data_IF_849670346566
#
_entry.id   IF_849670346566
#
_cell.length_a   1.000
_cell.length_b   1.000
_cell.length_c   1.000
_cell.angle_alpha   90.00
_cell.angle_beta   90.00
_cell.angle_gamma   90.00
#
_symmetry.space_group_name_H-M   'P 1'
#
loop_
_entity.id
_entity.type
_entity.pdbx_description
1 polymer ?
#
# COMPACT_ATOMS: atom_id res chain seq x y z
N UNK A 1 -2.96 2.20 -12.31
CA UNK A 1 -4.62 2.61 -13.49
C UNK A 1 -5.67 1.67 -12.64
N UNK A 2 -5.31 0.25 -12.60
CA UNK A 2 -5.96 -0.59 -12.16
C UNK A 2 -6.92 -0.48 -10.73
N UNK A 3 -6.49 -0.41 -10.12
CA UNK A 3 -6.86 0.16 -8.53
C UNK A 3 -7.43 0.82 -8.55
N UNK A 4 -7.43 2.66 -9.04
CA UNK A 4 -8.42 3.34 -8.97
C UNK A 4 -9.78 3.04 -9.36
N UNK A 5 -9.84 2.66 -10.91
CA UNK A 5 -11.16 2.27 -11.91
C UNK A 5 -11.36 1.11 -11.27
N UNK A 6 -10.81 0.25 -10.22
CA UNK A 6 -12.10 -0.72 -9.35
C UNK A 6 -12.81 0.34 -8.26
N UNK A 7 -11.87 1.49 -7.62
CA UNK A 7 -11.91 1.84 -6.64
C UNK A 7 -13.61 2.92 -6.85
N UNK A 8 -13.47 3.58 -8.07
CA UNK A 8 -14.39 4.02 -9.06
C UNK A 8 -15.64 3.30 -9.33
N UNK A 9 -15.55 2.09 -9.45
CA UNK A 9 -16.52 1.27 -10.40
C UNK A 9 -17.56 0.68 -9.26
N UNK A 10 -16.50 0.29 -7.76
CA UNK A 10 -17.08 -0.30 -6.85
C UNK A 10 -18.08 1.49 -6.22
N UNK A 11 -17.13 2.84 -6.11
CA UNK A 11 -18.72 3.60 -5.72
C UNK A 11 -19.21 4.29 -6.04
N UNK A 12 -19.83 3.40 -7.49
CA UNK A 12 -21.00 4.19 -8.52
C UNK A 12 -21.62 3.09 -8.43
N UNK A 13 -21.10 1.53 -7.90
CA UNK A 13 -22.22 0.74 -8.10
C UNK A 13 -22.86 0.60 -6.18
N UNK A 14 -22.29 0.88 -5.28
CA UNK A 14 -22.88 1.34 -4.04
C UNK A 14 -23.56 1.96 -4.04
N UNK A 15 -23.32 3.14 -4.28
CA UNK A 15 -24.36 4.51 -4.36
C UNK A 15 -25.54 4.17 -4.94
N UNK A 16 -25.58 3.41 -6.25
CA UNK A 16 -26.88 3.04 -7.19
C UNK A 16 -27.09 1.80 -5.97
N UNK A 17 -26.61 1.07 -6.04
CA UNK A 17 -27.35 -0.03 -4.97
C UNK A 17 -28.13 0.68 -3.62
N UNK A 18 -27.66 1.39 -3.00
CA UNK A 18 -28.20 2.41 -1.92
C UNK A 18 -29.42 3.13 -2.39
N UNK A 19 -28.89 3.89 -3.20
CA UNK A 19 -29.96 4.97 -3.91
C UNK A 19 -31.50 4.43 -4.41
N UNK A 20 -31.42 2.82 -4.98
CA UNK A 20 -32.10 2.28 -5.19
C UNK A 20 -33.01 1.39 -3.90
N UNK A 21 -32.00 1.16 -2.89
CA UNK A 21 -32.88 0.45 -1.90
C UNK A 21 -33.19 1.68 -0.93
N UNK A 22 -33.08 2.61 -1.04
CA UNK A 22 -33.37 3.66 -0.56
C UNK A 22 -35.37 4.09 -1.24
N UNK A 23 -35.01 4.08 -2.35
CA UNK A 23 -36.17 4.39 -3.11
C UNK A 23 -36.96 2.98 -2.54
N UNK A 24 -36.99 1.78 -3.09
CA UNK A 24 -37.58 0.79 -2.51
C UNK A 24 -38.09 0.86 -1.24
N UNK A 25 -37.35 0.97 -0.23
CA UNK A 25 -37.81 1.18 0.81
C UNK A 25 -38.98 2.32 1.45
N UNK A 26 -38.60 2.93 0.39
CA UNK A 26 -39.84 4.77 1.11
C UNK A 26 -40.70 4.19 0.19
N UNK A 27 -40.95 3.09 -0.89
CA UNK A 27 -42.13 2.86 -1.11
C UNK A 27 -42.79 2.05 -0.51
N UNK A 28 -42.11 0.83 -0.11
CA UNK A 28 -42.34 0.03 0.94
C UNK A 28 -43.32 0.47 2.56
N UNK A 29 -42.38 1.85 2.83
CA UNK A 29 -43.27 2.26 4.14
C UNK A 29 -44.34 2.83 3.39
N UNK A 30 -43.86 3.60 2.53
CA UNK A 30 -45.60 4.26 2.43
C UNK A 30 -46.61 3.87 2.02
N UNK A 31 -46.49 2.42 1.52
CA UNK A 31 -47.33 1.22 1.46
C UNK A 31 -48.13 0.56 2.53
N UNK A 32 -47.31 0.65 3.51
CA UNK A 32 -47.34 -0.18 4.99
C UNK A 32 -47.56 0.97 5.61
N UNK A 33 -47.59 2.32 5.52
CA UNK A 33 -48.47 3.18 5.97
C UNK A 33 -49.74 3.32 6.44
N UNK A 34 -49.92 3.49 4.69
CA UNK A 34 -51.97 3.29 4.29
C UNK A 34 -52.24 2.01 4.47
N UNK A 35 -51.38 0.95 4.53
CA UNK A 35 -51.97 -0.30 4.39
C UNK A 35 -52.66 -0.32 6.33
N UNK A 36 -52.35 0.12 6.85
CA UNK A 36 -51.70 -0.10 8.52
C UNK A 36 -53.34 1.16 8.77
N UNK A 37 -53.34 2.11 8.14
CA UNK A 37 -54.42 3.02 8.81
C UNK A 37 -55.70 2.86 8.30
N UNK A 38 -55.84 1.97 7.07
CA UNK A 38 -57.01 1.41 6.39
C UNK A 38 -57.58 0.19 6.56
N UNK A 39 -57.14 -0.54 7.00
CA UNK A 39 -57.22 -2.03 7.86
C UNK A 39 -57.60 -2.02 9.68
N UNK A 40 -57.65 -0.62 10.28
CA UNK A 40 -58.56 -0.78 11.75
C UNK A 40 -59.84 -0.72 11.55
N UNK A 41 -60.48 -0.50 10.72
CA UNK A 41 -61.99 -0.37 10.43
C UNK A 41 -62.49 -0.64 9.58
N UNK A 42 -64.00 -1.42 9.10
CA UNK A 42 -64.45 -1.95 8.40
C UNK A 42 -64.58 -0.70 7.32
N UNK A 43 -64.50 -1.24 6.30
CA UNK A 43 -64.90 0.05 4.59
C UNK A 43 -66.24 0.13 4.89
N UNK A 44 -66.97 1.41 4.98
CA UNK A 44 -67.89 2.07 5.33
C UNK A 44 -69.05 0.89 3.87
N UNK A 45 -68.90 0.82 2.42
CA UNK A 45 -69.26 0.03 1.34
C UNK A 45 -69.70 -1.02 2.31
N UNK A 46 -68.57 -1.91 2.90
CA UNK A 46 -68.56 -3.63 3.23
C UNK A 46 -69.64 -3.29 4.81
N UNK A 47 -69.71 -2.22 5.42
CA UNK A 47 -70.48 -2.06 6.25
C UNK A 47 -71.87 -1.69 5.97
N UNK A 48 -71.84 -0.90 4.56
CA UNK A 48 -73.31 -0.37 4.14
C UNK A 48 -73.92 -1.73 3.84
N UNK A 49 -73.12 -2.50 3.01
CA UNK A 49 -73.77 -3.91 2.41
C UNK A 49 -74.20 -4.73 3.37
N UNK A 50 -73.57 -5.06 4.89
CA UNK A 50 -73.93 -6.09 6.00
C UNK A 50 -75.24 -5.19 6.39
N UNK A 51 -75.24 -4.15 6.15
CA UNK A 51 -76.32 -3.42 7.11
C UNK A 51 -77.78 -3.79 6.06
N UNK A 52 -77.67 -3.83 4.93
CA UNK A 52 -78.86 -3.68 3.67
C UNK A 52 -79.39 -5.13 3.92
N UNK A 53 -78.43 -6.18 4.50
CA UNK A 53 -78.52 -7.23 4.23
C UNK A 53 -79.10 -7.74 5.46
N UNK A 54 -79.30 -7.54 6.85
CA UNK A 54 -79.48 -7.96 8.25
C UNK A 54 -80.52 -7.02 8.67
N UNK A 55 -81.13 -5.92 7.63
CA UNK A 55 -82.02 -4.96 7.92
C UNK A 55 -83.36 -6.10 7.74
N UNK A 56 -84.33 -6.34 8.65
CA UNK A 56 -85.57 -6.93 8.07
C UNK A 56 -86.55 -6.04 8.62
N UNK A 57 -87.88 -5.93 8.18
CA UNK A 57 -89.11 -5.65 8.24
C UNK A 57 -90.10 -6.69 9.02
N UNK A 58 -90.74 -6.84 10.18
CA UNK A 58 -91.47 -7.29 10.85
C UNK A 58 -92.57 -6.53 11.38
N UNK A 59 -93.67 -6.94 10.87
CA UNK A 59 -94.95 -6.23 11.52
C UNK A 59 -95.46 -4.75 11.35
N UNK A 60 -94.42 -4.20 10.52
CA UNK A 60 -94.18 -2.86 10.39
C UNK A 60 -93.27 -2.15 11.18
N UNK A 61 -92.35 -2.78 11.65
CA UNK A 61 -91.26 -2.44 12.77
C UNK A 61 -89.83 -2.79 11.61
N UNK A 62 -88.82 -2.25 11.56
CA UNK A 62 -87.32 -2.49 11.30
C UNK A 62 -86.61 -3.17 12.40
N UNK A 63 -86.29 -4.66 12.18
CA UNK A 63 -85.06 -5.08 13.22
C UNK A 63 -83.76 -5.23 12.45
N UNK A 64 -82.84 -5.08 13.71
CA UNK A 64 -81.21 -5.17 12.92
C UNK A 64 -81.09 -6.59 13.67
N UNK A 65 -80.21 -7.15 12.85
CA UNK A 65 -79.17 -8.56 14.04
C UNK A 65 -78.19 -7.73 15.00
N UNK A 66 -78.39 -8.36 16.02
CA UNK A 66 -77.32 -7.56 17.29
C UNK A 66 -75.65 -7.68 16.45
N UNK A 67 -75.48 -8.50 15.90
CA UNK A 67 -74.08 -8.75 14.92
C UNK A 67 -73.86 -7.87 14.24
N UNK A 68 -74.65 -6.94 13.77
CA UNK A 68 -74.26 -6.17 12.79
C UNK A 68 -74.65 -4.57 13.82
N UNK A 69 -75.24 -4.27 15.00
CA UNK A 69 -75.40 -3.53 15.70
C UNK A 69 -73.52 -3.39 16.90
N UNK A 70 -73.40 -4.21 16.80
CA UNK A 70 -72.07 -4.64 17.50
C UNK A 70 -71.08 -4.11 16.44
N UNK A 71 -71.48 -4.24 15.32
CA UNK A 71 -70.59 -3.42 14.42
C UNK A 71 -70.35 -2.27 13.85
N UNK A 72 -71.86 -1.92 13.76
CA UNK A 72 -71.88 -0.24 14.04
C UNK A 72 -71.15 0.25 15.16
N UNK A 73 -71.29 -0.32 16.14
CA UNK A 73 -71.01 0.61 17.53
C UNK A 73 -69.38 0.40 17.46
N UNK A 74 -68.73 -0.78 17.17
CA UNK A 74 -67.21 -0.81 16.71
C UNK A 74 -66.44 -0.18 15.87
N UNK A 75 -67.51 0.61 14.87
CA UNK A 75 -67.07 1.64 14.16
C UNK A 75 -67.73 2.45 14.35
N UNK A 76 -68.01 3.13 15.90
CA UNK A 76 -68.80 4.33 15.51
C UNK A 76 -69.55 5.10 14.54
N UNK A 77 -70.43 4.11 14.27
CA UNK A 77 -71.34 4.69 13.27
C UNK A 77 -72.60 4.85 13.53
N UNK A 78 -73.45 5.83 13.25
CA UNK A 78 -74.99 6.13 13.40
C UNK A 78 -75.44 5.75 12.50
N UNK A 79 -77.01 5.10 12.32
CA UNK A 79 -76.89 4.32 10.94
C UNK A 79 -78.83 5.03 10.67
N UNK A 80 -79.57 5.55 9.56
CA UNK A 80 -80.99 5.45 9.54
C UNK A 80 -81.54 4.73 8.24
N UNK A 81 -82.37 4.59 8.33
CA UNK A 81 -83.35 3.98 6.72
C UNK A 81 -84.41 4.87 6.43
N UNK A 82 -84.33 5.45 5.42
CA UNK A 82 -85.59 6.37 4.73
C UNK A 82 -86.17 5.52 3.56
N UNK A 83 -87.21 5.88 3.69
CA UNK A 83 -88.28 5.24 2.94
C UNK A 83 -88.48 5.93 1.77
N UNK A 84 -89.12 5.18 0.47
CA UNK A 84 -89.51 5.94 -0.75
C UNK A 84 -90.07 7.42 -0.62
N UNK A 85 -90.59 7.23 0.24
CA UNK A 85 -91.21 8.51 0.75
C UNK A 85 -90.68 9.75 1.36
N UNK A 86 -89.47 9.53 1.59
CA UNK A 86 -88.34 10.23 2.16
C UNK A 86 -88.08 10.18 3.80
N UNK A 87 -89.29 9.38 4.52
CA UNK A 87 -88.91 9.39 5.71
C UNK A 87 -88.20 8.48 6.66
N UNK A 88 -87.44 8.77 7.57
CA UNK A 88 -86.91 8.06 8.37
C UNK A 88 -87.70 6.69 9.07
N UNK A 89 -87.50 5.71 8.58
CA UNK A 89 -88.77 5.04 9.31
C UNK A 89 -87.56 3.88 10.63
N UNK A 90 -86.34 3.99 10.53
CA UNK A 90 -85.66 3.43 11.56
C UNK A 90 -84.47 4.32 11.72
N UNK A 91 -83.82 4.55 13.27
CA UNK A 91 -82.62 4.68 12.81
C UNK A 91 -81.87 4.66 14.30
N UNK A 92 -80.45 4.01 14.11
CA UNK A 92 -79.33 3.60 15.46
C UNK A 92 -78.60 4.74 15.86
N UNK A 93 -78.73 5.21 16.95
CA UNK A 93 -77.44 6.14 17.20
C UNK A 93 -77.65 7.41 16.83
N UNK A 94 -78.73 7.78 16.02
CA UNK A 94 -79.07 8.99 15.03
C UNK A 94 -78.85 10.96 15.66
N UNK A 95 -77.91 11.27 15.31
CA UNK A 95 -77.78 12.51 16.73
C UNK A 95 -78.92 13.31 16.37
N UNK A 96 -79.38 14.26 17.51
CA UNK A 96 -80.68 14.83 17.50
C UNK A 96 -80.58 16.62 16.24
N UNK A 97 -79.37 16.51 15.97
CA UNK A 97 -79.77 17.62 14.83
C UNK A 97 -80.01 16.98 13.06
N UNK A 98 -80.24 16.17 12.98
CA UNK A 98 -80.40 15.36 11.81
C UNK A 98 -81.74 15.17 11.98
N UNK A 99 -82.45 15.68 10.70
CA UNK A 99 -83.57 15.80 10.03
C UNK A 99 -84.11 14.18 9.94
N UNK A 100 -85.75 14.14 10.52
CA UNK A 100 -86.04 12.85 9.77
C UNK A 100 -87.05 12.80 8.43
N UNK A 101 -87.36 13.79 7.48
CA UNK A 101 -87.70 13.99 6.27
C UNK A 101 -86.66 14.23 5.32
N UNK A 102 -86.62 13.87 4.39
CA UNK A 102 -85.64 14.18 3.19
C UNK A 102 -86.08 14.24 1.85
N UNK A 103 -86.35 15.27 0.99
CA UNK A 103 -86.81 15.24 -0.11
C UNK A 103 -85.25 14.91 -1.38
N UNK A 104 -85.95 14.04 -2.67
CA UNK A 104 -84.83 13.71 -3.38
C UNK A 104 -83.29 14.22 -3.59
N UNK A 105 -83.67 15.75 -3.40
CA UNK A 105 -82.57 16.84 -4.03
C UNK A 105 -81.79 16.32 -2.65
N UNK A 106 -82.52 16.59 -1.10
CA UNK A 106 -81.53 16.26 -0.13
C UNK A 106 -80.50 14.92 0.24
N UNK A 107 -81.32 14.18 -0.08
CA UNK A 107 -80.38 12.46 -0.62
C UNK A 107 -79.41 13.15 -1.67
N UNK A 108 -79.42 13.58 -2.88
CA UNK A 108 -78.44 13.97 -4.01
C UNK A 108 -77.47 14.93 -3.51
N UNK A 109 -77.78 15.41 -2.55
CA UNK A 109 -76.71 16.51 -1.94
C UNK A 109 -75.58 15.67 -0.85
N UNK A 110 -76.42 14.97 0.26
CA UNK A 110 -75.39 14.34 1.16
C UNK A 110 -75.10 12.68 0.83
N UNK A 111 -75.49 12.04 -0.30
CA UNK A 111 -74.57 10.85 -0.79
C UNK A 111 -73.47 11.82 -1.09
N UNK A 112 -73.26 12.91 -2.28
CA UNK A 112 -72.32 13.54 -2.05
C UNK A 112 -70.77 13.80 -1.27
N UNK A 113 -71.65 14.49 -0.58
CA UNK A 113 -71.11 15.51 0.40
C UNK A 113 -71.34 15.07 1.60
N UNK A 114 -71.55 16.12 2.92
CA UNK A 114 -71.74 15.58 4.43
C UNK A 114 -73.35 16.08 4.59
N UNK A 115 -73.94 15.18 5.50
CA UNK A 115 -75.33 15.60 5.98
C UNK A 115 -74.94 16.27 7.45
N UNK A 116 -74.99 17.91 7.55
CA UNK A 116 -75.03 18.67 8.56
C UNK A 116 -73.57 18.43 9.02
N UNK A 117 -72.53 18.84 8.36
CA UNK A 117 -70.62 17.87 8.32
C UNK A 117 -70.85 16.49 9.18
N UNK A 118 -71.60 15.81 9.03
CA UNK A 118 -71.41 14.15 9.06
C UNK A 118 -71.15 13.61 7.90
N UNK A 119 -69.97 13.04 7.63
CA UNK A 119 -69.57 12.46 6.56
C UNK A 119 -70.57 11.04 6.47
N UNK A 120 -71.37 11.08 5.29
CA UNK A 120 -72.52 10.16 5.50
C UNK A 120 -71.93 9.22 3.75
N UNK A 121 -72.70 7.80 4.04
CA UNK A 121 -72.27 6.76 3.22
C UNK A 121 -73.86 6.11 2.66
N UNK A 122 -74.25 6.18 1.61
CA UNK A 122 -75.58 5.77 1.50
C UNK A 122 -75.62 4.01 0.74
N UNK A 123 -76.77 3.49 0.80
CA UNK A 123 -76.61 1.93 0.23
C UNK A 123 -78.69 1.71 -0.39
N UNK A 124 -78.46 1.22 -1.45
CA UNK A 124 -79.94 0.64 -2.00
C UNK A 124 -80.31 -0.42 -0.58
N UNK A 125 -81.86 -0.37 -0.62
CA UNK A 125 -82.50 -1.30 0.46
C UNK A 125 -83.59 -1.70 -0.12
N UNK A 126 -84.34 -2.55 -0.69
CA UNK A 126 -85.16 -2.98 -1.17
C UNK A 126 -86.58 -2.40 -1.26
N UNK A 127 -87.29 -1.23 -0.21
CA UNK A 127 -88.16 -0.56 0.27
C UNK A 127 -87.42 1.11 0.42
N UNK A 128 -86.09 1.42 0.17
CA UNK A 128 -85.80 2.62 0.32
C UNK A 128 -84.03 2.85 -0.10
N UNK A 129 -83.48 3.43 1.11
CA UNK A 129 -82.21 4.01 1.52
C UNK A 129 -81.86 3.65 2.30
N UNK A 130 -80.43 2.73 3.09
CA UNK A 130 -80.12 3.20 3.80
C UNK A 130 -78.92 4.17 4.05
N UNK A 131 -78.52 4.64 4.53
CA UNK A 131 -77.85 5.67 5.49
C UNK A 131 -76.55 5.35 6.85
N UNK A 132 -75.12 5.28 6.55
CA UNK A 132 -74.53 5.41 7.68
C UNK A 132 -73.79 6.43 7.75
N UNK A 133 -73.67 7.06 8.80
CA UNK A 133 -72.87 8.12 9.13
C UNK A 133 -71.92 7.99 10.30
N UNK A 134 -71.34 9.20 10.14
CA UNK A 134 -69.67 9.05 11.39
C UNK A 134 -69.73 9.92 12.24
N UNK A 135 -69.00 10.75 13.27
CA UNK A 135 -68.88 11.65 13.85
C UNK A 135 -68.97 12.68 13.23
N UNK A 136 -68.81 14.31 13.09
CA UNK A 136 -68.24 15.08 12.26
C UNK A 136 -66.57 15.37 12.57
N UNK A 137 -65.84 15.39 11.44
CA UNK A 137 -64.71 15.57 11.40
C UNK A 137 -63.52 14.25 11.52
N UNK A 138 -64.56 12.95 11.69
CA UNK A 138 -64.06 11.40 11.63
C UNK A 138 -63.52 10.95 10.25
N UNK A 139 -64.38 11.28 9.49
CA UNK A 139 -63.88 11.19 7.90
C UNK A 139 -63.87 12.55 6.62
N UNK A 140 -63.08 12.16 5.67
CA UNK A 140 -62.25 13.28 5.12
C UNK A 140 -63.06 12.79 3.71
N UNK A 141 -64.06 12.93 2.97
CA UNK A 141 -64.97 12.66 2.33
C UNK A 141 -64.59 13.55 0.45
N UNK A 142 -63.29 12.89 -0.24
CA UNK A 142 -63.37 13.26 -1.57
C UNK A 142 -63.99 12.68 -3.07
N UNK A 143 -64.65 13.44 -3.32
CA UNK A 143 -65.11 12.67 -4.70
C UNK A 143 -63.59 13.49 -6.09
N UNK A 144 -63.15 12.23 -6.25
CA UNK A 144 -61.92 12.62 -7.18
C UNK A 144 -62.85 11.72 -8.17
N UNK A 145 -62.71 12.20 -9.30
CA UNK A 145 -62.98 11.58 -10.74
C UNK A 145 -61.97 11.32 -11.39
N UNK A 146 -60.99 10.15 -12.02
CA UNK A 146 -59.71 10.50 -12.65
C UNK A 146 -60.76 10.38 -14.09
N UNK A 147 -59.46 10.47 -14.95
CA UNK A 147 -60.00 9.83 -16.72
C UNK A 147 -59.43 8.34 -16.50
N UNK A 148 -60.34 7.62 -17.37
CA UNK A 148 -59.90 6.69 -17.79
C UNK A 148 -58.23 6.14 -18.02
N UNK A 149 -58.58 6.76 -19.01
CA UNK A 149 -56.94 7.32 -19.82
C UNK A 149 -55.87 7.53 -18.95
N UNK A 150 -56.20 8.49 -18.18
CA UNK A 150 -54.87 8.79 -17.23
C UNK A 150 -54.66 7.61 -16.21
N UNK A 151 -55.68 6.82 -15.43
CA UNK A 151 -55.16 5.98 -15.10
C UNK A 151 -54.58 4.53 -15.48
N UNK A 152 -54.97 4.05 -16.40
CA UNK A 152 -54.27 3.35 -17.85
C UNK A 152 -52.62 3.56 -18.18
N UNK A 153 -52.37 5.04 -17.74
CA UNK A 153 -50.89 5.66 -18.73
C UNK A 153 -49.87 5.41 -16.53
N UNK A 154 -51.29 5.42 -15.82
CA UNK A 154 -50.30 5.42 -14.57
C UNK A 154 -48.96 4.63 -14.30
N UNK A 155 -48.87 3.37 -15.14
CA UNK A 155 -47.93 2.29 -14.40
C UNK A 155 -46.48 2.64 -15.75
N UNK A 156 -47.12 3.83 -16.58
CA UNK A 156 -45.76 4.05 -17.27
C UNK A 156 -45.38 5.35 -16.55
N UNK A 157 -45.98 6.19 -16.55
CA UNK A 157 -45.85 7.37 -15.89
C UNK A 157 -44.64 7.06 -14.78
N UNK A 158 -45.48 6.12 -13.80
CA UNK A 158 -44.26 5.91 -12.65
C UNK A 158 -43.32 5.08 -12.99
N UNK A 159 -43.28 4.22 -14.29
CA UNK A 159 -41.70 3.61 -15.02
C UNK A 159 -40.69 4.72 -14.92
N UNK A 160 -41.85 5.54 -16.18
CA UNK A 160 -40.79 6.97 -16.45
C UNK A 160 -40.04 7.39 -15.58
N UNK A 161 -40.54 7.85 -14.33
CA UNK A 161 -40.17 8.76 -12.74
C UNK A 161 -39.08 7.56 -11.93
N UNK A 162 -39.67 6.51 -12.10
CA UNK A 162 -38.36 5.86 -11.56
C UNK A 162 -37.24 5.94 -12.21
N UNK A 163 -37.44 5.63 -13.53
CA UNK A 163 -36.29 5.41 -14.85
C UNK A 163 -35.64 6.74 -14.76
N UNK A 164 -36.29 8.18 -14.74
CA UNK A 164 -35.52 9.75 -14.95
C UNK A 164 -34.79 9.44 -13.19
N UNK A 165 -35.11 9.12 -11.93
CA UNK A 165 -34.51 9.10 -10.62
C UNK A 165 -33.08 8.23 -10.79
N UNK A 166 -33.21 7.10 -11.70
CA UNK A 166 -32.05 6.07 -11.76
C UNK A 166 -30.90 7.17 -12.42
N UNK A 167 -31.54 7.53 -13.63
CA UNK A 167 -30.82 8.87 -14.83
C UNK A 167 -30.10 9.97 -13.40
N UNK A 168 -30.83 10.50 -12.92
CA UNK A 168 -30.15 11.40 -12.12
C UNK A 168 -28.83 11.25 -11.04
N UNK A 169 -29.19 9.68 -10.01
CA UNK A 169 -28.34 8.86 -9.45
C UNK A 169 -27.15 8.78 -9.73
N UNK A 170 -27.34 7.90 -11.31
CA UNK A 170 -25.85 7.53 -12.04
C UNK A 170 -25.45 8.85 -12.22
N UNK A 171 -25.89 9.77 -12.54
CA UNK A 171 -24.81 11.17 -12.98
C UNK A 171 -24.44 11.49 -11.96
N UNK A 172 -25.09 11.85 -10.63
CA UNK A 172 -24.61 12.13 -9.67
C UNK A 172 -23.39 11.63 -8.96
N UNK A 173 -23.96 9.96 -9.15
CA UNK A 173 -22.51 9.13 -8.58
C UNK A 173 -21.06 9.59 -9.41
N UNK A 174 -21.58 9.28 -11.08
CA UNK A 174 -20.28 9.64 -11.69
C UNK A 174 -19.82 10.88 -11.58
N UNK A 175 -20.42 12.12 -11.70
CA UNK A 175 -19.53 13.19 -11.03
C UNK A 175 -18.92 13.34 -9.38
N UNK A 176 -19.66 12.68 -8.77
CA UNK A 176 -19.17 12.72 -7.33
C UNK A 176 -18.03 12.16 -7.56
N UNK A 177 -17.91 10.81 -7.91
CA UNK A 177 -16.83 9.54 -7.87
C UNK A 177 -15.45 10.49 -8.69
N UNK A 178 -15.88 10.60 -9.94
CA UNK A 178 -14.52 11.52 -10.72
C UNK A 178 -14.06 12.58 -9.78
N UNK A 179 -15.09 13.65 -9.64
CA UNK A 179 -14.34 14.49 -8.66
C UNK A 179 -12.98 13.92 -7.29
N UNK A 180 -13.61 12.64 -7.14
CA UNK A 180 -12.98 12.63 -5.39
C UNK A 180 -11.88 11.38 -6.20
N UNK A 181 -11.80 11.15 -7.16
CA UNK A 181 -10.65 10.42 -7.71
C UNK A 181 -9.90 11.14 -8.57
N UNK A 182 -10.15 12.28 -8.54
CA UNK A 182 -9.21 13.31 -9.26
C UNK A 182 -8.74 14.19 -8.01
N UNK A 183 -9.14 14.19 -6.96
CA UNK A 183 -8.39 14.51 -5.75
C UNK A 183 -7.46 13.30 -5.00
N UNK A 184 -7.70 12.33 -5.27
CA UNK A 184 -6.65 10.94 -4.70
C UNK A 184 -5.48 10.62 -5.49
N UNK A 185 -6.12 10.75 -6.50
CA UNK A 185 -5.10 10.60 -7.56
C UNK A 185 -3.26 11.16 -7.25
N UNK A 186 -3.33 12.27 -6.84
CA UNK A 186 -2.02 12.93 -7.20
C UNK A 186 -1.30 12.65 -5.32
N UNK A 187 -2.31 12.45 -4.50
CA UNK A 187 -1.93 11.63 -3.28
C UNK A 187 -1.38 10.60 -3.22
N UNK A 188 -1.74 9.29 -4.16
CA UNK A 188 -1.16 7.80 -4.61
C UNK A 188 0.00 8.28 -4.96
N UNK A 189 -0.21 8.64 -6.29
CA UNK A 189 1.01 9.44 -6.74
C UNK A 189 2.62 9.73 -6.35
N UNK A 190 2.17 10.66 -5.22
CA UNK A 190 3.61 11.61 -4.26
C UNK A 190 4.02 9.95 -3.81
N UNK A 191 2.74 9.41 -2.46
CA UNK A 191 2.92 8.29 -1.80
C UNK A 191 3.89 7.19 -2.52
N UNK A 192 3.64 7.01 -3.67
CA UNK A 192 5.01 6.10 -4.74
C UNK A 192 5.92 7.16 -4.50
N UNK A 193 5.98 8.41 -5.44
CA UNK A 193 7.16 8.69 -5.70
C UNK A 193 8.28 9.45 -4.04
N UNK A 194 7.36 9.42 -2.76
CA UNK A 194 8.21 9.98 -1.98
C UNK A 194 8.90 7.88 -1.13
N UNK A 195 8.42 7.21 -2.01
CA UNK A 195 9.23 5.81 -1.65
C UNK A 195 10.12 5.81 -2.26
N UNK A 196 10.54 6.67 -3.27
CA UNK A 196 11.43 6.38 -4.73
C UNK A 196 12.45 7.54 -4.17
N UNK A 197 11.97 8.21 -2.89
CA UNK A 197 12.95 9.06 -2.15
C UNK A 197 13.04 10.37 -3.25
N UNK A 198 12.05 10.61 -3.96
CA UNK A 198 12.13 11.81 -5.11
C UNK A 198 11.34 13.34 -4.15
N UNK A 199 11.51 14.20 -4.08
CA UNK A 199 10.66 15.28 -3.18
C UNK A 199 9.38 15.46 -4.35
N UNK A 200 8.88 15.76 -3.07
CA UNK A 200 6.98 15.99 -4.02
C UNK A 200 6.53 17.29 -3.04
N UNK A 201 5.56 18.13 -4.03
CA UNK A 201 5.16 19.24 -3.66
C UNK A 201 3.72 18.95 -4.27
N UNK A 202 2.77 18.69 -3.17
CA UNK A 202 1.53 18.47 -3.31
C UNK A 202 0.47 19.56 -3.02
N UNK A 203 -0.45 19.91 -3.99
CA UNK A 203 -1.32 21.53 -3.98
C UNK A 203 -2.38 20.85 -2.89
N UNK A 204 -2.08 21.68 -1.78
CA UNK A 204 -2.83 21.28 -0.73
C UNK A 204 -4.32 21.97 -0.39
N UNK A 205 -4.74 22.42 -1.65
CA UNK A 205 -5.94 23.00 -1.65
C UNK A 205 -7.80 21.46 -2.39
N UNK A 206 -8.67 21.87 -1.51
CA UNK A 206 -9.73 21.15 -1.76
C UNK A 206 -9.74 20.17 0.28
N UNK A 207 -10.67 19.62 -0.44
CA UNK A 207 -11.33 18.39 0.71
C UNK A 207 -10.30 17.36 1.43
N UNK A 208 -9.09 16.89 0.49
CA UNK A 208 -7.65 16.16 1.02
C UNK A 208 -6.45 16.60 1.07
N UNK A 209 -6.78 18.38 1.72
CA UNK A 209 -5.72 19.39 1.67
C UNK A 209 -4.73 19.16 3.03
N UNK A 210 -5.36 18.73 4.06
CA UNK A 210 -5.00 18.13 5.14
C UNK A 210 -3.82 16.79 5.10
N UNK A 211 -4.41 16.50 4.20
CA UNK A 211 -3.17 14.54 3.55
C UNK A 211 -1.99 15.03 2.94
N UNK A 212 -2.69 16.13 2.24
CA UNK A 212 -1.84 16.33 0.67
C UNK A 212 -0.68 16.90 1.94
N UNK A 213 -0.77 17.94 2.95
CA UNK A 213 0.00 18.70 3.76
C UNK A 213 1.18 18.44 4.39
N UNK A 214 0.55 16.98 4.93
CA UNK A 214 0.65 15.88 5.75
C UNK A 214 2.08 15.18 4.63
N UNK A 215 1.46 15.06 3.68
CA UNK A 215 2.57 13.80 2.55
C UNK A 215 3.70 15.09 2.50
N UNK A 216 3.30 16.77 2.20
CA UNK A 216 5.02 17.53 1.79
C UNK A 216 5.45 17.33 3.34
N UNK A 217 5.35 17.68 4.36
CA UNK A 217 5.72 17.69 5.51
C UNK A 217 6.49 16.58 5.38
N UNK A 218 5.97 15.05 5.59
CA UNK A 218 6.97 13.83 5.27
C UNK A 218 8.02 13.89 4.52
N UNK A 219 7.28 14.17 3.23
CA UNK A 219 8.39 14.79 2.34
C UNK A 219 9.56 15.53 2.71
N UNK A 220 9.41 16.49 3.13
CA UNK A 220 10.91 17.94 3.75
C UNK A 220 11.56 16.99 4.83
N UNK A 221 10.42 16.27 5.84
CA UNK A 221 11.20 16.11 6.60
C UNK A 221 12.45 14.79 5.99
N UNK A 222 11.92 13.85 5.39
CA UNK A 222 12.60 12.70 4.95
C UNK A 222 13.65 13.29 3.91
N UNK A 223 13.74 14.37 3.41
CA UNK A 223 14.71 14.95 2.70
C UNK A 223 15.90 15.62 3.74
N UNK A 224 15.93 16.13 4.74
CA UNK A 224 16.30 16.64 5.61
C UNK A 224 17.14 15.64 6.52
N UNK A 225 16.52 14.88 6.95
CA UNK A 225 17.36 13.37 7.30
C UNK A 225 17.75 12.83 6.50
N UNK A 226 17.82 12.37 5.09
CA UNK A 226 18.65 12.51 4.10
C UNK A 226 20.07 12.97 4.14
N UNK A 227 19.99 14.57 3.57
CA UNK A 227 20.65 15.41 3.50
C UNK A 227 21.89 15.49 5.23
N UNK A 228 21.36 15.44 5.81
CA UNK A 228 21.98 15.18 7.41
C UNK A 228 22.70 13.89 7.42
N UNK A 229 22.18 12.93 6.81
CA UNK A 229 22.95 11.69 7.09
C UNK A 229 24.17 12.39 5.62
N UNK A 230 23.76 11.99 4.54
CA UNK A 230 24.81 12.41 3.55
C UNK A 230 26.31 13.47 4.05
N UNK A 231 25.80 14.72 4.97
CA UNK A 231 26.33 15.70 5.31
C UNK A 231 27.50 14.62 6.33
N UNK A 232 26.67 13.94 7.30
CA UNK A 232 27.54 13.55 8.33
C UNK A 232 28.25 12.23 7.85
N UNK A 233 28.06 11.68 6.84
CA UNK A 233 28.62 10.48 5.92
C UNK A 233 30.21 11.29 5.44
N UNK A 234 29.77 12.63 4.62
CA UNK A 234 31.31 13.21 3.83
C UNK A 234 32.21 14.06 5.36
N UNK A 235 31.38 14.62 6.35
CA UNK A 235 32.44 14.92 6.87
C UNK A 235 33.36 13.59 8.10
N UNK A 236 32.52 12.74 8.16
CA UNK A 236 33.23 11.58 8.62
C UNK A 236 34.07 11.10 7.68
N UNK A 237 33.94 11.46 6.50
CA UNK A 237 35.00 10.09 5.01
C UNK A 237 36.53 11.77 5.37
N UNK A 238 35.83 12.91 5.41
CA UNK A 238 36.84 13.80 5.17
C UNK A 238 37.33 14.11 6.62
N UNK A 239 37.31 13.33 7.68
CA UNK A 239 37.78 13.62 8.87
C UNK A 239 38.79 12.53 9.17
N UNK A 240 38.74 11.28 8.32
CA UNK A 240 39.87 10.30 8.57
C UNK A 240 40.48 10.28 7.56
N UNK A 241 40.24 11.42 6.00
CA UNK A 241 41.21 11.67 5.47
C UNK A 241 41.98 12.86 5.88
N UNK A 242 41.45 13.43 6.43
CA UNK A 242 42.87 14.66 7.26
C UNK A 242 43.54 13.85 8.24
N UNK A 243 42.99 13.16 9.33
CA UNK A 243 43.95 12.66 10.30
C UNK A 243 44.56 11.44 9.22
N UNK A 244 44.49 10.64 8.49
CA UNK A 244 45.24 10.22 7.50
C UNK A 244 46.85 10.70 7.17
N UNK A 245 46.33 12.08 6.46
CA UNK A 245 47.16 13.12 6.31
C UNK A 245 48.17 13.43 7.49
N UNK A 246 47.42 13.81 8.42
CA UNK A 246 48.42 14.65 9.57
C UNK A 246 49.12 13.44 10.66
N UNK A 247 48.92 12.32 10.37
CA UNK A 247 49.60 11.17 10.73
C UNK A 247 50.67 10.80 9.70
N UNK A 248 50.76 10.85 8.43
CA UNK A 248 51.67 10.43 6.94
C UNK A 248 53.35 11.51 7.54
N UNK A 249 52.39 12.26 7.59
CA UNK A 249 53.96 13.49 7.65
C UNK A 249 54.82 12.77 8.99
N UNK A 250 54.14 13.10 10.84
CA UNK A 250 55.53 12.61 11.07
C UNK A 250 55.76 11.15 11.24
N UNK A 251 55.05 10.35 10.60
CA UNK A 251 55.28 8.72 10.56
C UNK A 251 56.42 8.87 9.68
N UNK A 252 56.42 9.28 8.52
CA UNK A 252 57.12 10.18 7.25
C UNK A 252 58.94 10.02 8.13
N UNK A 253 58.90 11.29 9.03
CA UNK A 253 60.16 11.30 9.31
C UNK A 253 60.40 10.08 10.28
N UNK A 254 59.73 9.57 11.34
CA UNK A 254 60.44 8.58 11.73
C UNK A 254 61.05 7.11 11.05
N UNK A 255 60.31 7.03 9.73
CA UNK A 255 60.84 6.09 8.66
C UNK A 255 61.95 6.64 8.75
N UNK A 256 61.94 8.19 8.02
CA UNK A 256 63.06 8.44 7.28
C UNK A 256 64.89 8.38 8.19
N UNK A 257 64.49 8.32 9.75
CA UNK A 257 65.76 8.11 11.06
C UNK A 257 65.62 7.07 10.98
N UNK A 258 64.33 6.19 10.86
CA UNK A 258 64.75 3.85 11.56
C UNK A 258 65.70 4.00 9.90
N UNK A 259 65.35 4.44 8.66
CA UNK A 259 66.23 3.88 7.53
C UNK A 259 67.87 4.65 7.69
N UNK A 260 67.71 5.54 7.77
CA UNK A 260 68.98 6.20 8.26
C UNK A 260 69.98 5.48 9.15
N UNK A 261 68.81 5.39 10.27
CA UNK A 261 69.98 4.55 11.11
C UNK A 261 70.63 3.33 11.50
N UNK A 262 69.50 2.34 10.75
CA UNK A 262 69.65 0.86 9.83
C UNK A 262 70.82 0.98 9.06
N UNK A 263 70.84 1.61 8.32
CA UNK A 263 72.16 1.46 7.48
C UNK A 263 73.02 2.58 7.81
N UNK A 264 73.62 2.71 8.61
CA UNK A 264 74.76 3.82 9.45
C UNK A 264 75.35 2.61 10.07
N UNK A 265 76.97 2.66 9.44
CA UNK A 265 77.87 1.03 9.58
C UNK A 265 78.05 2.25 11.28
N UNK A 266 78.03 2.87 11.43
CA UNK A 266 79.14 3.48 12.77
C UNK A 266 78.00 3.32 14.10
N UNK A 267 76.63 2.67 13.74
CA UNK A 267 75.80 2.10 14.98
C UNK A 267 76.32 0.89 15.24
N UNK A 268 76.02 -0.08 16.58
CA UNK A 268 76.23 -1.13 17.04
C UNK A 268 74.98 -1.82 16.29
N UNK A 269 75.60 -3.34 15.96
CA UNK A 269 74.52 -3.58 15.52
C UNK A 269 73.29 -3.81 15.58
N UNK A 270 73.31 -3.69 17.13
CA UNK A 270 71.79 -4.11 18.02
C UNK A 270 71.01 -2.60 17.93
N UNK A 271 72.02 -1.64 17.38
CA UNK A 271 70.75 -0.38 17.93
C UNK A 271 70.18 -0.40 15.77
N UNK A 272 71.06 -1.06 14.59
CA UNK A 272 70.92 -1.13 13.72
C UNK A 272 69.48 -1.79 13.55
N UNK A 273 69.66 -2.85 14.43
CA UNK A 273 68.62 -3.70 14.39
C UNK A 273 67.39 -3.38 15.04
N UNK A 274 67.11 -2.52 15.93
CA UNK A 274 66.14 -1.91 16.96
C UNK A 274 65.61 -0.73 15.58
N UNK A 275 66.25 0.21 15.25
CA UNK A 275 65.94 0.67 14.03
C UNK A 275 65.05 0.01 12.73
N UNK A 276 65.60 -1.16 12.44
CA UNK A 276 65.22 -1.89 11.20
C UNK A 276 63.57 -2.17 11.89
N UNK A 277 63.72 -2.95 12.98
CA UNK A 277 62.55 -3.30 13.45
C UNK A 277 61.29 -1.38 13.87
N UNK A 278 61.81 -0.52 13.98
CA UNK A 278 60.96 0.43 13.75
C UNK A 278 60.50 0.99 12.50
N UNK A 279 61.69 0.94 11.89
CA UNK A 279 61.32 1.00 10.13
C UNK A 279 60.31 0.12 9.50
N UNK A 280 60.11 -1.32 9.82
CA UNK A 280 59.20 -2.63 9.70
C UNK A 280 57.97 -1.77 10.15
N UNK A 281 57.34 -1.54 11.26
CA UNK A 281 56.54 -1.18 12.26
C UNK A 281 55.94 -0.30 11.58
N UNK A 282 56.68 1.19 11.38
CA UNK A 282 56.58 2.51 10.93
C UNK A 282 55.53 1.98 9.72
N UNK A 283 55.97 1.28 8.23
CA UNK A 283 55.88 0.62 7.16
C UNK A 283 54.14 0.25 7.51
N UNK A 284 54.55 -0.75 8.08
CA UNK A 284 53.03 -1.22 8.60
C UNK A 284 52.02 -0.33 9.18
N UNK A 285 52.51 0.53 10.15
CA UNK A 285 51.41 1.74 10.29
C UNK A 285 50.75 2.68 9.08
N UNK A 286 51.58 3.23 8.06
CA UNK A 286 51.73 3.67 7.01
C UNK A 286 50.79 2.73 6.48
N UNK A 287 50.59 1.32 5.99
CA UNK A 287 50.00 0.46 5.19
C UNK A 287 48.42 0.80 5.92
N UNK A 288 48.27 0.47 7.60
CA UNK A 288 47.35 0.60 7.66
C UNK A 288 46.71 2.16 7.64
N UNK A 289 47.08 2.60 7.60
CA UNK A 289 45.94 4.02 7.80
C UNK A 289 45.67 4.58 6.12
N UNK A 290 46.67 3.89 5.34
CA UNK A 290 45.82 3.97 3.78
C UNK A 290 44.72 3.04 3.79
N UNK A 291 44.92 1.73 3.98
CA UNK A 291 43.85 1.01 3.63
C UNK A 291 42.85 1.46 4.64
N UNK A 292 42.70 2.02 6.15
CA UNK A 292 41.81 2.74 6.63
C UNK A 292 41.13 3.77 6.14
N UNK A 293 41.76 4.69 4.86
CA UNK A 293 41.30 5.97 4.65
C UNK A 293 40.73 5.15 3.06
N UNK A 294 41.34 4.15 2.25
CA UNK A 294 40.59 3.82 1.46
C UNK A 294 39.00 3.04 1.97
N UNK A 295 38.84 2.33 2.78
CA UNK A 295 38.11 1.86 3.05
C UNK A 295 36.74 2.83 3.44
N UNK A 296 37.17 3.92 4.46
CA UNK A 296 35.93 4.82 4.22
C UNK A 296 35.78 5.63 3.09
N UNK A 297 36.76 6.00 2.32
CA UNK A 297 36.45 6.66 1.06
C UNK A 297 35.38 5.56 0.15
N UNK A 298 35.43 4.57 0.05
CA UNK A 298 34.59 3.48 -0.39
C UNK A 298 33.18 3.54 -0.04
N UNK A 299 33.34 2.88 1.41
CA UNK A 299 32.24 2.92 1.76
C UNK A 299 31.00 4.05 1.85
N UNK A 300 31.58 5.12 2.02
CA UNK A 300 30.96 6.47 1.41
C UNK A 300 30.76 6.82 -0.12
N UNK A 301 31.21 6.12 -0.63
CA UNK A 301 31.19 6.40 -2.25
C UNK A 301 31.77 7.61 -2.83
N UNK A 302 32.89 7.62 -1.80
CA UNK A 302 33.69 9.06 -2.36
C UNK A 302 35.14 9.18 -3.54
N UNK A 303 34.84 7.73 -3.59
CA UNK A 303 36.49 7.26 -3.84
C UNK A 303 36.16 7.37 -5.57
N UNK A 304 36.65 8.02 -6.37
CA UNK A 304 36.57 8.47 -7.82
C UNK A 304 37.22 6.90 -7.98
N UNK A 305 36.53 6.16 -9.25
CA UNK A 305 36.48 4.91 -9.95
C UNK A 305 37.16 5.41 -10.87
N UNK A 306 38.70 4.71 -11.61
CA UNK A 306 38.96 4.94 -12.80
C UNK A 306 38.83 3.42 -13.94
N UNK A 307 37.49 3.53 -14.08
CA UNK A 307 37.42 2.29 -14.32
C UNK A 307 37.92 1.75 -16.01
N UNK A 308 38.39 0.99 -16.44
CA UNK A 308 38.81 0.43 -17.35
C UNK A 308 38.55 -0.48 -17.83
N UNK A 309 38.33 -1.55 -19.63
CA UNK A 309 38.59 -2.73 -19.51
C UNK A 309 39.60 -3.54 -18.78
N UNK A 310 39.64 -4.45 -18.10
CA UNK A 310 40.70 -5.46 -17.62
C UNK A 310 40.14 -7.06 -17.58
N UNK A 311 41.40 -7.60 -17.48
CA UNK A 311 41.70 -9.00 -17.72
C UNK A 311 41.76 -9.14 -16.23
N UNK A 312 40.98 -10.02 -15.68
CA UNK A 312 41.52 -10.80 -14.41
C UNK A 312 42.33 -11.79 -14.01
N UNK A 313 42.65 -12.24 -15.28
CA UNK A 313 44.18 -13.33 -15.74
C UNK A 313 45.06 -12.69 -15.76
N UNK A 314 45.29 -11.33 -15.97
CA UNK A 314 46.86 -10.66 -16.12
C UNK A 314 46.72 -10.03 -14.48
N UNK A 315 45.99 -9.36 -13.91
CA UNK A 315 46.20 -9.50 -12.42
C UNK A 315 46.61 -10.14 -11.42
N UNK A 316 45.59 -11.47 -11.84
CA UNK A 316 46.16 -13.17 -10.90
C UNK A 316 47.56 -13.32 -11.03
N UNK A 317 48.10 -13.10 -12.52
CA UNK A 317 49.51 -13.21 -13.22
C UNK A 317 50.18 -12.47 -12.15
N UNK A 318 50.07 -11.01 -12.73
CA UNK A 318 51.27 -9.81 -12.01
C UNK A 318 51.27 -10.22 -10.33
N UNK A 319 49.87 -10.64 -9.82
CA UNK A 319 50.21 -10.75 -7.93
C UNK A 319 51.34 -11.90 -7.43
N UNK A 320 50.89 -13.00 -8.34
CA UNK A 320 51.33 -14.12 -8.12
C UNK A 320 53.32 -13.82 -8.79
N UNK A 321 53.44 -13.27 -9.30
CA UNK A 321 54.95 -12.86 -9.42
C UNK A 321 55.40 -11.78 -8.76
N UNK A 322 54.39 -10.81 -8.64
CA UNK A 322 54.71 -9.73 -7.14
C UNK A 322 55.88 -10.86 -5.67
N UNK A 323 54.95 -11.76 -5.71
CA UNK A 323 54.95 -12.22 -4.37
C UNK A 323 56.29 -13.37 -4.65
N UNK A 324 56.52 -14.05 -5.83
CA UNK A 324 57.44 -14.92 -5.77
C UNK A 324 58.68 -13.96 -5.74
N UNK A 325 58.70 -12.64 -6.82
CA UNK A 325 60.07 -11.91 -6.71
C UNK A 325 60.63 -11.29 -5.52
N UNK A 326 59.37 -11.33 -4.57
CA UNK A 326 59.72 -10.58 -3.05
C UNK A 326 59.89 -11.54 -1.92
N UNK A 327 60.71 -12.47 -2.77
CA UNK A 327 61.13 -13.67 -1.72
C UNK A 327 60.58 -14.32 -0.42
N UNK A 328 59.15 -15.14 -1.15
CA UNK A 328 58.29 -15.50 -0.82
C UNK A 328 59.08 -17.14 -0.15
N UNK A 329 59.04 -16.99 0.80
CA UNK A 329 59.70 -18.71 1.74
C UNK A 329 59.26 -19.58 0.81
N UNK A 330 59.94 -20.68 0.38
CA UNK A 330 59.86 -21.71 -0.49
C UNK A 330 58.70 -22.82 0.43
N UNK A 331 58.09 -22.24 1.63
CA UNK A 331 56.79 -23.25 2.58
C UNK A 331 55.36 -22.81 1.96
N UNK A 332 55.45 -22.05 0.99
CA UNK A 332 54.22 -21.31 -0.23
C UNK A 332 54.07 -21.59 -1.52
N UNK A 333 53.61 -22.24 -1.86
CA UNK A 333 53.32 -22.83 -3.13
C UNK A 333 52.13 -22.08 -3.91
N UNK A 334 52.67 -21.69 -5.20
CA UNK A 334 51.60 -20.71 -6.21
C UNK A 334 50.88 -21.50 -7.06
N UNK A 335 49.70 -21.55 -7.11
CA UNK A 335 49.26 -22.64 -8.25
C UNK A 335 48.23 -21.84 -9.12
N UNK A 336 48.57 -21.39 -10.33
CA UNK A 336 47.80 -20.73 -10.94
C UNK A 336 46.95 -21.43 -12.21
N UNK A 337 45.49 -21.34 -12.16
CA UNK A 337 44.66 -22.31 -13.20
C UNK A 337 43.38 -20.89 -13.59
N UNK A 338 44.49 -20.51 -14.62
CA UNK A 338 43.64 -19.58 -15.38
C UNK A 338 42.67 -19.54 -16.46
N UNK A 339 41.25 -19.65 -17.07
CA UNK A 339 40.49 -19.85 -18.05
C UNK A 339 39.67 -18.70 -18.42
N UNK A 340 39.07 -18.56 -19.25
CA UNK A 340 38.40 -17.87 -20.12
C UNK A 340 39.10 -16.65 -20.10
N UNK A 341 40.86 -16.49 -20.68
CA UNK A 341 41.54 -15.50 -20.45
C UNK A 341 41.14 -14.25 -21.12
N UNK A 342 40.36 -14.68 -21.97
CA UNK A 342 39.68 -13.30 -23.18
C UNK A 342 38.75 -12.58 -22.58
N UNK A 343 37.96 -12.89 -21.32
CA UNK A 343 37.21 -12.65 -20.71
C UNK A 343 37.17 -11.02 -20.26
N UNK A 344 36.88 -9.97 -20.32
CA UNK A 344 37.56 -8.56 -19.76
C UNK A 344 35.91 -8.16 -18.68
N UNK A 345 36.11 -6.87 -17.90
CA UNK A 345 35.61 -6.49 -16.58
C UNK A 345 35.69 -4.90 -17.04
N UNK A 346 34.68 -4.68 -16.55
CA UNK A 346 35.07 -2.97 -16.27
C UNK A 346 35.78 -2.97 -14.61
N UNK A 347 37.14 -2.56 -14.42
CA UNK A 347 37.41 -2.25 -13.35
C UNK A 347 38.46 -1.16 -13.44
N UNK A 348 38.67 -0.43 -11.59
CA UNK A 348 39.82 0.13 -11.49
C UNK A 348 40.91 -0.89 -11.02
N UNK A 349 41.89 -0.98 -11.78
CA UNK A 349 42.92 -1.60 -12.31
C UNK A 349 44.30 -2.01 -11.13
N UNK A 350 43.74 -0.40 -10.56
CA UNK A 350 44.93 -0.49 -8.90
C UNK A 350 44.44 -0.86 -7.67
N UNK A 351 42.97 -0.93 -7.85
CA UNK A 351 41.95 -1.49 -6.52
C UNK A 351 41.80 -2.56 -6.87
N UNK A 352 41.46 -3.27 -7.88
CA UNK A 352 41.51 -4.72 -7.78
C UNK A 352 42.66 -5.58 -7.67
N UNK A 353 43.91 -5.30 -7.84
CA UNK A 353 45.21 -5.52 -8.04
C UNK A 353 45.08 -5.88 -6.36
N UNK A 354 44.70 -4.50 -5.58
CA UNK A 354 44.97 -4.63 -4.16
C UNK A 354 44.47 -4.94 -3.52
N UNK A 355 42.92 -5.70 -3.74
CA UNK A 355 42.35 -6.37 -3.88
C UNK A 355 42.62 -7.75 -4.22
N UNK A 356 42.80 -8.44 -4.86
CA UNK A 356 43.76 -9.92 -5.25
C UNK A 356 44.64 -9.81 -4.17
N UNK A 357 45.96 -8.54 -4.06
CA UNK A 357 47.35 -9.04 -3.34
C UNK A 357 46.65 -9.37 -1.40
N UNK A 358 45.65 -8.55 -1.41
CA UNK A 358 45.09 -8.74 -0.13
C UNK A 358 44.41 -9.80 0.64
N UNK A 359 44.01 -10.82 -0.78
CA UNK A 359 43.64 -12.21 -0.61
C UNK A 359 44.75 -13.25 -0.07
N UNK A 360 45.53 -13.10 -1.22
CA UNK A 360 46.61 -14.11 -1.11
C UNK A 360 47.64 -13.47 -0.12
N UNK A 361 47.70 -12.05 0.58
CA UNK A 361 48.43 -11.72 1.54
C UNK A 361 47.59 -12.22 3.14
N UNK A 362 46.67 -12.81 3.09
CA UNK A 362 45.77 -13.10 4.23
C UNK A 362 45.89 -14.70 4.53
N UNK A 363 46.15 -15.03 3.16
CA UNK A 363 46.68 -16.72 2.96
C UNK A 363 48.17 -17.25 3.89
N UNK A 364 49.08 -16.30 3.36
CA UNK A 364 50.28 -16.22 3.81
C UNK A 364 49.87 -15.74 4.98
N UNK A 365 49.83 -14.52 6.02
CA UNK A 365 49.95 -14.45 6.76
C UNK A 365 48.89 -15.36 8.02
N UNK A 366 48.08 -15.90 7.49
CA UNK A 366 47.07 -16.75 8.59
C UNK A 366 47.80 -18.21 8.63
N UNK A 367 48.40 -18.44 7.84
CA UNK A 367 49.26 -19.82 7.33
C UNK A 367 50.70 -19.92 7.82
N UNK A 368 51.40 -19.52 9.49
CA UNK A 368 52.55 -19.17 8.96
C UNK A 368 53.60 -20.64 9.01
N UNK A 369 52.76 -21.97 8.57
CA UNK A 369 53.18 -23.21 8.43
C UNK A 369 53.64 -23.42 7.07
N UNK A 370 53.19 -22.73 5.90
CA UNK A 370 53.07 -22.76 4.56
C UNK A 370 51.73 -23.56 3.98
N UNK A 371 51.18 -23.12 2.86
CA UNK A 371 50.20 -23.75 2.13
C UNK A 371 50.29 -23.64 0.82
N UNK A 372 49.40 -23.92 0.44
CA UNK A 372 49.43 -24.05 -1.20
C UNK A 372 47.85 -22.90 -1.83
N UNK A 373 48.83 -21.81 -2.67
CA UNK A 373 48.00 -20.81 -2.89
C UNK A 373 47.53 -20.95 -4.42
N UNK A 374 46.32 -20.86 -4.52
CA UNK A 374 45.68 -21.54 -5.68
C UNK A 374 44.58 -19.92 -6.41
N UNK A 375 45.38 -19.55 -7.61
CA UNK A 375 44.44 -18.17 -8.18
C UNK A 375 43.78 -18.79 -9.29
N UNK A 376 42.07 -19.09 -8.90
CA UNK A 376 41.74 -19.51 -10.75
C UNK A 376 40.77 -18.38 -11.04
N UNK A 377 40.34 -18.54 -12.44
CA UNK A 377 39.61 -17.73 -12.76
C UNK A 377 38.55 -18.60 -13.78
N UNK A 378 37.32 -18.52 -13.39
CA UNK A 378 36.49 -19.18 -14.23
C UNK A 378 35.25 -18.44 -14.69
N UNK A 379 34.27 -18.84 -15.53
CA UNK A 379 33.04 -18.11 -15.97
C UNK A 379 31.49 -18.75 -14.75
N UNK A 380 30.94 -18.18 -14.39
CA UNK A 380 29.81 -18.19 -14.02
C UNK A 380 28.77 -19.03 -14.85
N UNK A 381 28.01 -20.07 -14.48
CA UNK A 381 27.34 -21.03 -15.33
C UNK A 381 26.07 -20.23 -16.26
N UNK A 382 25.66 -18.68 -15.82
CA UNK A 382 25.24 -18.13 -16.95
C UNK A 382 25.70 -17.50 -17.62
N UNK A 383 27.23 -17.14 -17.49
CA UNK A 383 28.00 -16.49 -17.88
C UNK A 383 27.93 -14.82 -18.19
N UNK A 384 27.18 -14.48 -16.78
CA UNK A 384 26.95 -13.18 -16.63
C UNK A 384 28.00 -12.43 -16.19
N UNK A 385 28.94 -13.32 -15.21
CA UNK A 385 29.80 -12.72 -14.27
C UNK A 385 30.95 -13.19 -14.10
N UNK A 386 32.13 -12.84 -14.31
CA UNK A 386 33.90 -13.26 -14.18
C UNK A 386 34.00 -13.38 -12.78
N UNK A 387 34.36 -14.28 -12.58
CA UNK A 387 35.07 -15.05 -10.78
C UNK A 387 36.74 -14.85 -11.46
N UNK A 388 37.17 -14.42 -10.51
CA UNK A 388 38.32 -14.48 -9.63
C UNK A 388 38.50 -15.15 -8.52
N UNK A 389 38.82 -16.38 -7.91
CA UNK A 389 39.09 -17.18 -6.74
C UNK A 389 40.51 -17.51 -6.27
N UNK A 390 40.89 -16.82 -5.32
CA UNK A 390 41.85 -17.11 -4.08
C UNK A 390 41.53 -18.37 -3.01
N UNK A 391 42.11 -19.74 -3.34
CA UNK A 391 41.83 -20.84 -2.52
C UNK A 391 43.23 -20.94 -1.82
N UNK A 392 43.31 -21.24 -0.61
CA UNK A 392 44.37 -21.93 0.53
C UNK A 392 43.81 -23.46 1.09
N UNK A 393 45.06 -24.05 0.88
CA UNK A 393 44.59 -25.21 2.14
C UNK A 393 45.33 -25.54 3.33
N UNK A 394 45.03 -23.90 3.92
CA UNK A 394 45.30 -23.51 5.19
C UNK A 394 44.40 -24.06 6.34
N UNK A 395 44.20 -23.38 7.62
CA UNK A 395 43.30 -23.60 8.98
C UNK A 395 41.88 -23.05 8.21
N UNK A 396 41.94 -22.28 7.62
CA UNK A 396 40.26 -21.87 7.29
C UNK A 396 39.36 -21.08 8.17
N UNK A 397 38.19 -20.29 8.06
CA UNK A 397 37.55 -19.92 9.04
C UNK A 397 36.50 -20.07 9.71
N UNK A 398 36.43 -19.98 11.20
CA UNK A 398 34.77 -20.45 11.64
C UNK A 398 34.14 -20.27 10.88
N UNK A 399 32.97 -21.39 10.55
CA UNK A 399 31.71 -20.72 9.89
C UNK A 399 31.15 -19.40 10.24
N UNK A 400 30.76 -19.44 11.66
CA UNK A 400 29.87 -18.44 12.36
C UNK A 400 30.39 -16.62 12.18
N UNK A 401 31.90 -17.08 11.81
CA UNK A 401 32.56 -15.71 11.52
C UNK A 401 33.15 -15.45 9.97
N UNK A 402 32.43 -16.06 9.56
CA UNK A 402 32.51 -15.54 7.63
C UNK A 402 31.70 -14.60 7.34
N UNK A 403 30.54 -14.51 7.67
CA UNK A 403 29.64 -13.61 7.67
C UNK A 403 29.86 -12.22 8.56
N UNK A 404 30.89 -12.29 9.61
CA UNK A 404 31.36 -11.03 10.22
C UNK A 404 32.78 -10.83 9.67
N UNK A 405 33.35 -11.19 9.26
CA UNK A 405 34.63 -10.92 8.78
C UNK A 405 34.91 -9.75 7.87
N UNK A 406 33.53 -9.70 7.00
CA UNK A 406 33.66 -8.71 5.52
C UNK A 406 33.43 -7.37 6.14
N UNK A 407 32.60 -7.56 7.41
CA UNK A 407 32.01 -5.81 8.12
C UNK A 407 33.36 -5.78 8.87
N UNK A 408 33.70 -3.67 9.00
CA UNK A 408 34.41 -3.36 9.66
C UNK A 408 35.11 -3.78 11.18
N UNK A 409 35.92 -3.48 10.96
CA UNK A 409 36.57 -3.98 12.68
C UNK A 409 35.93 -3.29 13.99
N UNK A 410 35.47 -2.38 13.74
CA UNK A 410 34.41 -0.88 14.19
C UNK A 410 32.78 -1.11 14.37
N UNK A 411 32.43 -2.01 13.36
CA UNK A 411 31.16 -1.80 13.08
C UNK A 411 30.48 -2.83 14.33
N UNK A 412 29.20 -2.50 14.67
CA UNK A 412 28.20 -2.57 15.95
C UNK A 412 27.85 -4.38 15.72
N UNK A 413 28.07 -4.96 14.28
CA UNK A 413 28.00 -6.27 13.82
C UNK A 413 28.80 -6.88 14.00
N UNK A 414 30.04 -6.69 14.55
CA UNK A 414 31.31 -7.20 14.53
C UNK A 414 31.53 -7.62 15.77
N UNK A 415 31.31 -8.73 16.89
CA UNK A 415 31.76 -8.96 18.23
C UNK A 415 33.25 -9.09 18.31
N UNK A 416 33.87 -7.88 18.94
CA UNK A 416 35.37 -7.52 18.99
C UNK A 416 35.94 -8.78 19.34
N UNK A 417 36.78 -9.81 18.61
CA UNK A 417 37.59 -10.55 19.39
C UNK A 417 39.35 -9.79 18.98
N UNK A 418 40.09 -9.75 20.46
CA UNK A 418 40.70 -9.02 20.91
C UNK A 418 42.44 -9.39 20.08
N UNK A 419 42.41 -10.42 19.02
CA UNK A 419 43.49 -11.19 18.64
C UNK A 419 43.56 -12.03 17.19
N UNK A 420 43.54 -10.78 16.52
CA UNK A 420 44.49 -12.07 15.23
C UNK A 420 44.35 -10.22 13.96
N UNK A 421 45.93 -9.79 14.01
CA UNK A 421 45.52 -9.09 13.15
C UNK A 421 44.91 -7.53 12.61
N UNK A 422 44.42 -6.43 12.00
CA UNK A 422 44.03 -5.33 11.94
C UNK A 422 42.56 -5.84 11.16
N UNK A 423 42.55 -6.54 11.04
CA UNK A 423 41.00 -6.86 10.00
C UNK A 423 40.17 -6.14 9.49
N UNK A 424 41.53 -5.42 8.50
CA UNK A 424 40.51 -4.61 7.44
C UNK A 424 40.76 -5.51 6.12
N UNK A 425 41.85 -6.07 5.89
CA UNK A 425 41.86 -6.75 4.49
C UNK A 425 40.80 -6.95 4.01
N UNK A 426 40.00 -8.27 4.73
CA UNK A 426 38.83 -8.63 3.89
C UNK A 426 37.91 -7.44 4.03
N UNK A 427 37.55 -6.97 4.74
CA UNK A 427 36.31 -5.47 4.75
C UNK A 427 37.10 -4.56 3.47
N UNK A 428 38.28 -4.17 3.31
CA UNK A 428 38.34 -3.53 2.19
C UNK A 428 38.44 -4.16 0.97
N UNK A 429 38.50 -5.64 0.15
CA UNK A 429 38.16 -6.44 -0.50
C UNK A 429 36.54 -6.62 -1.09
N UNK A 430 36.01 -6.30 0.15
CA UNK A 430 34.21 -6.45 0.33
C UNK A 430 33.58 -5.24 -0.34
N UNK A 431 34.49 -4.36 0.31
CA UNK A 431 34.14 -2.59 -0.62
C UNK A 431 34.59 -2.02 -1.92
N UNK A 432 35.84 -2.87 -2.12
CA UNK A 432 36.44 -2.94 -3.57
C UNK A 432 35.64 -3.59 -4.61
N UNK A 433 35.19 -4.70 -4.33
CA UNK A 433 34.34 -5.68 -4.98
C UNK A 433 33.26 -4.89 -5.11
N UNK A 434 32.18 -4.22 -4.26
CA UNK A 434 31.33 -3.59 -3.98
C UNK A 434 31.25 -1.97 -4.77
N UNK A 435 32.20 -1.82 -5.16
CA UNK A 435 32.88 -0.43 -5.61
C UNK A 435 32.21 -0.38 -7.26
N UNK A 436 32.84 -2.14 -7.67
CA UNK A 436 33.06 -2.97 -9.11
C UNK A 436 31.33 -3.03 -9.56
N UNK A 437 30.33 -3.04 -8.51
CA UNK A 437 29.07 -3.62 -8.48
C UNK A 437 29.18 -5.59 -8.45
N UNK A 438 30.13 -5.87 -8.17
CA UNK A 438 30.34 -7.33 -8.03
C UNK A 438 30.05 -7.95 -6.18
N UNK A 439 30.46 -9.22 -6.21
CA UNK A 439 30.14 -9.55 -4.78
C UNK A 439 31.19 -10.67 -4.39
N UNK A 440 31.39 -10.46 -3.35
CA UNK A 440 32.67 -11.16 -2.24
C UNK A 440 32.34 -12.18 -1.82
N UNK A 441 32.26 -13.71 -2.29
CA UNK A 441 31.60 -14.52 -1.71
C UNK A 441 33.35 -15.23 -0.90
N UNK A 442 32.91 -15.87 0.49
CA UNK A 442 33.84 -16.40 1.54
C UNK A 442 33.35 -17.83 1.83
N UNK A 443 34.06 -19.09 1.77
CA UNK A 443 34.03 -20.39 1.79
C UNK A 443 34.68 -20.86 2.19
N UNK A 444 34.48 -22.08 3.59
CA UNK A 444 35.94 -23.06 3.53
C UNK A 444 35.67 -24.20 2.82
N UNK A 445 36.77 -24.96 2.00
CA UNK A 445 36.37 -26.06 1.86
C UNK A 445 35.81 -27.39 2.08
N UNK A 446 35.38 -27.87 1.54
CA UNK A 446 34.30 -28.97 1.73
C UNK A 446 35.28 -29.87 1.79
N UNK A 447 35.17 -30.48 2.96
CA UNK A 447 36.09 -32.22 3.65
C UNK A 447 37.90 -31.86 3.27
N UNK A 448 38.26 -30.74 3.23
CA UNK A 448 39.56 -29.84 3.53
C UNK A 448 39.41 -28.69 4.33
N UNK A 449 40.71 -28.54 5.28
CA UNK A 449 41.19 -26.91 5.73
C UNK A 449 41.81 -26.06 4.91
N UNK A 450 40.96 -25.03 5.13
CA UNK A 450 41.13 -23.70 3.89
C UNK A 450 39.96 -22.91 3.42
N UNK A 451 40.68 -21.70 3.37
CA UNK A 451 39.63 -20.69 2.90
C UNK A 451 39.41 -20.49 0.87
N UNK A 452 38.35 -20.37 1.00
CA UNK A 452 37.95 -20.27 -0.33
C UNK A 452 37.14 -18.74 -0.29
N UNK A 453 38.43 -17.84 -1.08
CA UNK A 453 37.79 -16.46 -1.84
C UNK A 453 36.83 -15.93 -3.01
N UNK A 454 35.92 -15.84 -3.59
CA UNK A 454 35.74 -15.85 -4.72
C UNK A 454 35.21 -14.31 -5.01
N UNK A 455 35.79 -13.42 -5.81
CA UNK A 455 35.19 -12.12 -6.32
C UNK A 455 34.59 -12.66 -7.58
N UNK A 456 33.01 -11.95 -7.79
CA UNK A 456 32.80 -12.07 -8.92
C UNK A 456 32.25 -10.60 -9.93
N UNK A 457 32.47 -10.26 -10.72
CA UNK A 457 32.43 -9.65 -11.40
C UNK A 457 31.79 -9.34 -12.52
N UNK A 458 30.65 -8.58 -12.55
CA UNK A 458 30.13 -8.60 -14.32
C UNK A 458 30.97 -8.36 -15.35
N UNK A 459 30.56 -9.40 -16.41
CA UNK A 459 30.95 -9.51 -17.43
C UNK A 459 30.68 -7.96 -18.38
N UNK A 460 32.08 -7.54 -19.25
CA UNK A 460 31.63 -6.82 -19.60
C UNK A 460 31.37 -7.08 -21.45
N UNK A 461 29.97 -7.27 -21.78
CA UNK A 461 29.45 -7.43 -22.87
C UNK A 461 29.45 -6.07 -23.65
N UNK A 462 30.51 -6.42 -24.75
CA UNK A 462 30.35 -5.54 -25.73
C UNK A 462 28.83 -5.55 -26.63
N UNK A 463 27.66 -4.03 -26.37
CA UNK A 463 26.27 -4.20 -26.60
C UNK A 463 27.01 -4.05 -28.31
N UNK A 464 26.56 -5.37 -29.26
CA UNK A 464 27.10 -5.08 -30.54
C UNK A 464 25.97 -4.09 -31.12
N UNK A 465 26.48 -3.09 -31.71
CA UNK A 465 25.66 -2.31 -32.03
C UNK A 465 24.59 -2.70 -33.68
N UNK A 466 23.70 -2.52 -33.37
CA UNK A 466 22.78 -3.30 -34.69
C UNK A 466 23.76 -2.25 -36.02
N UNK A 467 23.89 -3.35 -36.80
CA UNK A 467 24.12 -3.11 -38.26
C UNK A 467 23.07 -2.93 -38.85
N UNK A 468 23.43 -1.51 -39.19
CA UNK A 468 22.05 -0.69 -39.88
C UNK A 468 23.02 -1.20 -41.47
N UNK A 469 21.59 -2.52 -41.69
CA UNK A 469 21.98 -2.26 -43.46
C UNK A 469 21.30 -1.06 -44.20
N UNK A 470 23.08 -0.53 -44.90
CA UNK A 470 22.06 0.32 -46.04
C UNK A 470 21.29 -0.67 -47.00
#
# INVERSE_FOLDING_TARGET
LEGITRILQRFVTTTILISLFVLIFNFVLLGTLIFTETNQRMPSEVLLKKLSQNLDKQDNNYYLNESTIKTLQHNLAWAMFIDEDGYVRWDYHLPKDIPKFYNLVDVAKFSRYYLLQYPVYTWEHDNGLIVIGYPKESHWKYHFSFLSDWLREMPLRIGLLLLFNIGITLLLSVVIGTRFIKGIRPLVSGVHNLAKEESIQLDSKGILGDLAQSINSASTTLKKKTDALKARDEARSNWIAGISHDIRTPLSIILGYASEMEDSFELPVEHRQQAGIIRQQGEKLRSLISDLNLVSMLEYEMQPLHLKQIRLSVLARQVATDFLNNGLDDRYEFILKLNFEAVQVMGDEKLLLRAITNLVQNSVTHNNQGCVITLETSLSKDQSQYCLIVKDNGRGIPVEKLTEITELPYSSRRKRTVQEGHGLGIPMVARIVQAHRGYLNLTNRENQNGLIATIELPVHCESKKPITST
#
